data_IF_397651865189
#
_entry.id   IF_397651865189
#
_cell.length_a   1.000
_cell.length_b   1.000
_cell.length_c   1.000
_cell.angle_alpha   90.00
_cell.angle_beta   90.00
_cell.angle_gamma   90.00
#
_symmetry.space_group_name_H-M   'P 1'
#
loop_
_entity.id
_entity.type
_entity.pdbx_description
1 polymer ?
#
# COMPACT_ATOMS: atom_id res chain seq x y z
N UNK A 1 21.60 26.41 -21.65
CA UNK A 1 20.72 25.60 -20.76
C UNK A 1 21.50 24.35 -20.90
N UNK A 2 21.63 24.30 -19.95
CA UNK A 2 22.18 22.75 -19.24
C UNK A 2 21.57 21.69 -19.35
N UNK A 3 21.98 20.51 -20.17
CA UNK A 3 21.18 18.94 -20.13
C UNK A 3 21.42 18.66 -19.34
N UNK A 4 19.85 18.02 -18.88
CA UNK A 4 19.58 17.37 -17.54
C UNK A 4 20.75 16.24 -17.54
N UNK A 5 21.14 16.16 -16.25
CA UNK A 5 21.91 14.62 -15.82
C UNK A 5 21.44 13.77 -16.12
N UNK A 6 22.07 12.23 -16.82
CA UNK A 6 21.34 11.32 -16.92
C UNK A 6 21.01 10.97 -15.70
N UNK A 7 19.51 10.01 -16.21
CA UNK A 7 18.63 8.94 -14.58
C UNK A 7 19.90 7.88 -14.44
N UNK A 8 19.78 7.55 -13.11
CA UNK A 8 20.58 6.30 -12.56
C UNK A 8 19.69 5.10 -13.11
N UNK A 9 19.87 4.05 -13.85
CA UNK A 9 19.36 3.19 -14.27
C UNK A 9 19.58 1.68 -13.33
N UNK A 10 18.27 1.31 -12.78
CA UNK A 10 18.80 -0.16 -12.22
C UNK A 10 17.69 -1.40 -12.58
N UNK A 11 17.93 -2.31 -13.11
CA UNK A 11 17.10 -3.34 -13.49
C UNK A 11 16.66 -4.36 -11.87
N UNK A 12 15.49 -4.53 -11.40
CA UNK A 12 15.11 -5.32 -10.06
C UNK A 12 14.34 -6.62 -10.85
N UNK A 13 15.16 -7.71 -11.01
CA UNK A 13 14.43 -9.27 -11.52
C UNK A 13 13.59 -9.21 -10.74
N UNK A 14 12.18 -10.19 -11.68
CA UNK A 14 11.51 -10.70 -10.34
C UNK A 14 11.31 -12.48 -10.35
N UNK A 15 10.22 -12.96 -9.52
CA UNK A 15 10.46 -13.76 -9.44
C UNK A 15 8.65 -14.21 -10.54
N UNK A 16 8.97 -14.76 -11.42
CA UNK A 16 7.48 -15.14 -12.37
C UNK A 16 6.82 -16.35 -11.90
N UNK A 17 5.19 -16.44 -11.96
CA UNK A 17 4.97 -15.39 -13.15
C UNK A 17 4.55 -13.84 -12.50
N UNK A 18 5.16 -12.88 -13.06
CA UNK A 18 4.63 -11.55 -12.46
C UNK A 18 4.16 -10.63 -13.44
N UNK A 19 2.66 -10.05 -13.30
CA UNK A 19 2.05 -9.24 -13.69
C UNK A 19 1.60 -8.08 -13.86
N UNK A 20 2.51 -7.01 -14.46
CA UNK A 20 2.56 -5.17 -14.21
C UNK A 20 1.24 -5.05 -14.53
N UNK A 21 -0.23 -5.95 -15.36
CA UNK A 21 -1.50 -4.93 -15.54
C UNK A 21 -2.25 -5.17 -13.81
N UNK A 22 -1.48 -6.15 -13.16
CA UNK A 22 -2.36 -6.01 -11.63
C UNK A 22 -1.84 -4.56 -10.73
N UNK A 23 -0.53 -4.49 -10.74
CA UNK A 23 -0.08 -3.34 -10.18
C UNK A 23 -0.71 -1.98 -10.83
N UNK A 24 -0.65 -2.03 -12.25
CA UNK A 24 -1.50 -1.06 -13.04
C UNK A 24 -2.78 -0.80 -12.67
N UNK A 25 -3.87 -1.86 -12.44
CA UNK A 25 -4.86 -1.86 -12.00
C UNK A 25 -4.79 -1.11 -10.51
N UNK A 26 -4.31 -1.53 -9.57
CA UNK A 26 -4.40 -1.37 -8.02
C UNK A 26 -3.90 -0.20 -8.11
N UNK A 27 -3.22 0.47 -8.27
CA UNK A 27 -2.36 1.93 -8.45
C UNK A 27 -3.28 2.91 -8.76
N UNK A 28 -3.52 2.67 -10.54
CA UNK A 28 -4.48 3.47 -10.90
C UNK A 28 -5.59 3.71 -10.12
N UNK A 29 -6.40 2.66 -9.38
CA UNK A 29 -7.56 2.84 -8.22
C UNK A 29 -7.70 3.70 -7.46
N UNK A 30 -6.73 3.87 -6.82
CA UNK A 30 -5.69 4.32 -5.94
C UNK A 30 -4.55 5.40 -6.06
N UNK A 31 -4.61 6.08 -7.33
CA UNK A 31 -3.76 6.93 -7.52
C UNK A 31 -3.92 8.10 -6.65
N UNK A 32 -2.72 8.37 -6.01
CA UNK A 32 -2.89 9.74 -5.04
C UNK A 32 -2.64 11.08 -5.61
N UNK A 33 -3.69 11.82 -5.94
CA UNK A 33 -3.18 13.23 -7.05
C UNK A 33 -1.90 14.00 -6.44
N UNK A 34 -1.25 14.29 -7.27
CA UNK A 34 0.05 14.98 -6.90
C UNK A 34 1.54 14.38 -6.64
N UNK A 35 1.13 13.69 -5.74
CA UNK A 35 2.21 12.16 -5.01
C UNK A 35 2.92 10.80 -6.43
N UNK A 36 1.75 10.54 -7.72
CA UNK A 36 2.02 9.38 -7.75
C UNK A 36 1.33 10.07 -9.25
N UNK A 37 1.49 8.98 -10.41
CA UNK A 37 1.89 9.15 -11.91
C UNK A 37 0.87 7.20 -12.29
N UNK A 38 0.52 6.83 -12.77
CA UNK A 38 0.26 5.82 -13.30
C UNK A 38 0.39 5.98 -14.70
N UNK A 39 0.98 5.02 -15.27
CA UNK A 39 0.65 5.32 -16.94
C UNK A 39 0.47 3.48 -16.96
N UNK A 40 0.13 3.46 -18.63
CA UNK A 40 0.06 1.99 -19.45
C UNK A 40 1.53 1.49 -19.04
N UNK A 41 2.22 1.96 -19.30
CA UNK A 41 3.79 1.28 -18.80
C UNK A 41 4.57 1.46 -17.95
N UNK A 42 4.17 2.30 -17.17
CA UNK A 42 4.76 3.23 -15.78
C UNK A 42 4.37 3.08 -14.99
N UNK A 43 5.12 3.69 -13.60
CA UNK A 43 4.78 4.13 -12.39
C UNK A 43 5.58 5.03 -11.93
N UNK A 44 5.37 6.67 -12.03
CA UNK A 44 6.10 7.63 -10.65
C UNK A 44 5.79 8.01 -9.51
N UNK A 45 6.20 8.16 -8.95
CA UNK A 45 6.11 8.94 -7.67
C UNK A 45 7.28 9.59 -6.97
N UNK A 46 7.25 11.19 -6.57
CA UNK A 46 7.88 11.25 -5.40
C UNK A 46 7.98 10.79 -4.25
N UNK A 47 8.78 10.89 -3.21
CA UNK A 47 9.60 10.30 -2.21
C UNK A 47 10.47 10.66 -1.12
N UNK A 48 9.97 10.81 -0.20
CA UNK A 48 10.85 11.55 1.14
C UNK A 48 11.61 10.11 2.05
N UNK A 49 12.96 10.12 2.08
CA UNK A 49 14.07 9.36 2.50
C UNK A 49 15.00 9.86 3.16
N UNK A 50 14.45 9.93 4.87
CA UNK A 50 15.71 10.88 5.30
C UNK A 50 15.63 11.79 4.88
N UNK A 51 16.50 12.83 4.92
CA UNK A 51 17.00 14.00 4.35
C UNK A 51 16.73 13.92 2.65
N UNK A 52 16.12 13.08 2.07
CA UNK A 52 16.03 13.31 0.79
C UNK A 52 14.99 13.59 0.19
N UNK A 53 14.73 14.26 -0.61
CA UNK A 53 13.36 15.07 -1.21
C UNK A 53 13.30 14.79 -3.01
N UNK A 54 13.35 13.62 -3.54
CA UNK A 54 13.63 13.06 -4.95
C UNK A 54 12.04 12.25 -5.73
N UNK A 55 11.98 11.76 -6.54
CA UNK A 55 11.46 11.43 -7.05
C UNK A 55 11.56 9.58 -7.98
N UNK A 56 11.10 8.76 -7.94
CA UNK A 56 11.35 7.81 -8.71
C UNK A 56 10.74 7.28 -9.80
N UNK A 57 10.55 6.65 -11.13
CA UNK A 57 9.94 5.67 -12.14
C UNK A 57 10.21 4.24 -11.85
N UNK A 58 9.22 3.71 -12.13
CA UNK A 58 9.02 2.20 -12.67
C UNK A 58 8.44 1.65 -14.02
N UNK A 59 9.80 0.85 -14.66
CA UNK A 59 8.85 0.51 -15.86
C UNK A 59 9.31 -1.19 -15.88
N UNK A 60 7.38 -1.72 -16.63
CA UNK A 60 8.15 -3.65 -16.89
C UNK A 60 9.31 -3.56 -17.58
N UNK A 61 9.78 -4.31 -17.68
CA UNK A 61 10.45 -5.10 -18.92
C UNK A 61 10.27 -6.62 -18.76
N UNK A 62 10.33 -7.91 -19.72
CA UNK A 62 9.61 -8.85 -19.72
C UNK A 62 10.90 -9.88 -18.51
N UNK A 63 11.01 -9.35 -17.62
CA UNK A 63 11.95 -10.16 -16.63
C UNK A 63 12.35 -9.44 -15.55
N UNK A 64 12.36 -8.03 -15.60
CA UNK A 64 12.69 -7.18 -14.59
C UNK A 64 11.45 -6.26 -14.38
N UNK A 65 11.78 -5.27 -12.97
CA UNK A 65 11.41 -3.58 -13.21
C UNK A 65 12.70 -2.80 -13.50
N UNK A 66 12.21 -1.92 -14.67
CA UNK A 66 13.35 -1.02 -14.38
C UNK A 66 13.22 -0.18 -13.56
N UNK A 67 14.11 0.42 -12.68
CA UNK A 67 14.32 1.36 -11.79
C UNK A 67 14.40 2.65 -12.46
N UNK A 68 14.50 3.92 -12.54
CA UNK A 68 14.99 4.73 -12.96
C UNK A 68 15.45 6.24 -11.39
N UNK A 69 16.41 6.83 -11.38
CA UNK A 69 16.58 7.38 -10.39
C UNK A 69 16.83 8.83 -10.81
N UNK A 70 16.35 9.51 -10.55
CA UNK A 70 17.28 11.17 -10.57
C UNK A 70 18.97 10.98 -9.95
N UNK A 71 19.84 11.81 -10.07
CA UNK A 71 21.63 11.32 -10.09
C UNK A 71 21.60 11.70 -8.38
N UNK A 72 20.92 12.92 -7.89
CA UNK A 72 21.08 13.24 -6.39
C UNK A 72 20.04 12.06 -5.64
N UNK A 73 19.50 10.87 -5.88
CA UNK A 73 19.31 9.81 -5.23
C UNK A 73 20.29 8.70 -5.26
N UNK A 74 21.59 9.02 -5.86
CA UNK A 74 22.77 8.17 -5.68
C UNK A 74 22.62 7.12 -4.74
N UNK A 75 23.09 7.95 -3.52
CA UNK A 75 23.10 7.88 -2.04
C UNK A 75 22.21 6.74 -1.12
N UNK A 76 21.03 7.11 -2.11
CA UNK A 76 19.96 6.21 -1.44
C UNK A 76 19.00 5.33 -2.40
N UNK A 77 20.04 4.90 -3.24
CA UNK A 77 19.63 3.65 -4.75
C UNK A 77 19.56 3.04 -3.76
N UNK A 78 19.83 2.35 -3.16
CA UNK A 78 19.67 0.81 -2.30
C UNK A 78 18.34 0.32 -1.72
N UNK A 79 18.22 1.56 -0.80
CA UNK A 79 17.06 1.58 0.08
C UNK A 79 16.12 1.72 -0.95
N UNK A 80 15.89 2.46 -1.83
CA UNK A 80 15.12 2.94 -2.53
C UNK A 80 14.43 1.67 -3.73
N UNK A 81 15.74 1.14 -4.25
CA UNK A 81 15.59 -0.61 -4.81
C UNK A 81 14.82 -1.74 -3.87
N UNK A 82 15.04 -1.49 -2.60
CA UNK A 82 14.54 -2.33 -1.69
C UNK A 82 13.32 -2.26 -1.28
N UNK A 83 13.21 -1.12 -1.53
CA UNK A 83 11.50 -0.42 -1.06
C UNK A 83 10.94 -0.67 -2.12
N UNK A 84 11.14 -0.55 -3.45
CA UNK A 84 10.26 -0.42 -4.49
C UNK A 84 10.10 -2.09 -5.23
N UNK A 85 11.25 -3.03 -4.78
CA UNK A 85 10.91 -4.83 -4.69
C UNK A 85 9.86 -5.13 -3.98
N UNK A 86 9.91 -4.65 -2.34
CA UNK A 86 8.61 -4.56 -1.58
C UNK A 86 7.38 -4.14 -1.97
N UNK A 87 7.38 -2.99 -2.76
CA UNK A 87 6.02 -2.19 -3.07
C UNK A 87 5.21 -3.12 -4.89
N UNK A 88 6.54 -3.86 -5.50
CA UNK A 88 5.78 -4.26 -6.40
C UNK A 88 6.09 -6.28 -6.35
N UNK A 89 6.18 -6.30 -4.68
CA UNK A 89 6.43 -8.04 -4.73
C UNK A 89 7.11 -8.73 -5.24
N UNK A 90 8.32 -8.21 -6.05
CA UNK A 90 9.45 -8.73 -6.60
C UNK A 90 10.06 -9.94 -6.57
N UNK A 91 9.95 -10.43 -4.81
CA UNK A 91 10.51 -11.22 -4.00
C UNK A 91 9.72 -12.91 -3.55
N UNK A 92 8.60 -12.32 -3.60
CA UNK A 92 7.53 -13.21 -3.93
C UNK A 92 7.82 -14.64 -4.52
N UNK A 93 8.03 -15.96 -3.85
CA UNK A 93 7.48 -17.12 -4.65
C UNK A 93 6.05 -17.19 -4.95
N UNK A 94 5.45 -17.01 -5.81
CA UNK A 94 4.29 -17.14 -6.60
C UNK A 94 3.57 -18.62 -6.03
N UNK A 95 4.67 -20.39 -6.39
CA UNK A 95 4.41 -21.12 -6.49
C UNK A 95 3.98 -21.79 -5.23
N UNK A 96 5.31 -21.23 -4.12
CA UNK A 96 5.12 -21.75 -2.83
C UNK A 96 3.86 -21.01 -2.58
N UNK A 97 3.27 -19.89 -2.43
CA UNK A 97 2.27 -19.15 -1.94
C UNK A 97 0.86 -19.89 -2.45
N UNK A 98 1.03 -20.08 -4.11
CA UNK A 98 -0.20 -21.34 -4.91
C UNK A 98 -0.16 -22.86 -4.08
N UNK A 99 0.97 -23.29 -3.68
CA UNK A 99 0.94 -24.78 -3.52
C UNK A 99 0.34 -24.61 -2.06
N UNK A 100 0.07 -23.61 -0.86
CA UNK A 100 -0.35 -23.49 0.14
C UNK A 100 -1.88 -23.28 -0.06
N UNK A 101 -2.16 -22.28 -0.77
CA UNK A 101 -4.03 -22.11 -0.90
C UNK A 101 -4.77 -22.52 -1.55
N UNK A 102 -3.81 -23.64 -2.91
CA UNK A 102 -4.83 -24.28 -3.70
C UNK A 102 -5.29 -25.76 -2.82
N UNK A 103 -4.39 -26.11 -1.45
CA UNK A 103 -5.29 -26.73 -0.76
C UNK A 103 -6.70 -26.63 -0.22
N UNK A 104 -7.01 -25.03 0.16
CA UNK A 104 -8.04 -24.79 -0.11
C UNK A 104 -9.35 -24.53 -1.23
N UNK A 105 -10.28 -25.77 -1.15
CA UNK A 105 -10.86 -25.63 -2.71
C UNK A 105 -11.95 -24.36 -2.73
N UNK A 106 -12.26 -23.55 -2.16
CA UNK A 106 -12.73 -22.27 -2.51
C UNK A 106 -11.55 -21.32 -3.10
N UNK A 107 -10.31 -21.56 -2.78
CA UNK A 107 -9.26 -20.45 -3.39
C UNK A 107 -8.83 -21.08 -4.39
N UNK A 108 -8.77 -22.40 -4.83
CA UNK A 108 -8.14 -23.38 -6.02
C UNK A 108 -8.59 -22.57 -7.27
N UNK A 109 -9.55 -22.68 -7.25
CA UNK A 109 -9.97 -21.77 -8.81
C UNK A 109 -9.89 -20.44 -9.18
N UNK A 110 -9.29 -19.75 -8.24
CA UNK A 110 -8.88 -18.13 -8.77
C UNK A 110 -7.75 -18.35 -8.70
N UNK A 111 -6.59 -19.56 -7.93
CA UNK A 111 -4.97 -19.43 -8.10
C UNK A 111 -5.29 -20.27 -9.96
N UNK A 112 -6.02 -20.97 -10.06
CA UNK A 112 -5.92 -21.53 -11.52
C UNK A 112 -6.28 -20.15 -12.78
N UNK A 113 -6.89 -19.69 -12.34
CA UNK A 113 -7.78 -18.44 -13.10
C UNK A 113 -6.92 -17.63 -13.34
N UNK A 114 -6.06 -17.04 -12.10
CA UNK A 114 -5.43 -15.89 -11.50
C UNK A 114 -3.79 -15.91 -11.01
N UNK A 115 -3.11 -16.82 -11.74
CA UNK A 115 -1.79 -17.24 -11.28
C UNK A 115 -1.24 -15.97 -10.69
N UNK A 116 -0.08 -16.24 -10.07
CA UNK A 116 0.73 -15.51 -9.92
C UNK A 116 0.34 -14.17 -9.27
N UNK A 117 -0.69 -13.39 -8.75
CA UNK A 117 -1.20 -12.41 -7.92
C UNK A 117 -0.41 -11.87 -6.88
N UNK A 118 0.46 -11.08 -6.82
CA UNK A 118 1.54 -9.97 -5.90
C UNK A 118 0.74 -9.08 -4.99
N UNK A 119 1.01 -8.96 -3.98
CA UNK A 119 0.92 -8.32 -2.72
C UNK A 119 1.17 -6.50 -3.16
N UNK A 120 0.13 -5.71 -3.51
CA UNK A 120 0.71 -4.58 -3.83
C UNK A 120 0.66 -3.91 -2.07
N UNK A 121 1.98 -3.50 -1.97
CA UNK A 121 2.55 -2.23 -0.70
C UNK A 121 2.93 -1.05 -0.94
N UNK A 122 2.94 -0.28 -0.01
CA UNK A 122 2.67 1.25 -0.01
C UNK A 122 5.04 1.39 -0.08
N UNK A 123 5.03 2.84 -0.62
CA UNK A 123 6.66 2.96 -0.37
C UNK A 123 6.66 3.77 1.02
N UNK A 124 5.97 4.13 1.54
CA UNK A 124 5.93 4.88 2.47
C UNK A 124 4.93 4.52 3.97
N UNK A 125 5.18 3.73 5.22
CA UNK A 125 4.29 3.12 6.16
C UNK A 125 3.70 4.23 6.53
N UNK A 126 3.96 6.00 6.73
CA UNK A 126 3.23 6.67 7.04
C UNK A 126 1.95 7.05 6.62
N UNK A 127 2.28 7.18 5.48
CA UNK A 127 1.45 7.71 3.72
C UNK A 127 0.17 6.46 3.66
N UNK A 128 0.85 5.13 4.02
CA UNK A 128 0.00 4.46 4.21
C UNK A 128 -1.12 4.37 5.37
N UNK A 129 -0.40 4.68 6.28
CA UNK A 129 -1.34 4.57 7.76
C UNK A 129 -2.53 5.68 7.34
N UNK A 130 -2.08 7.07 7.18
CA UNK A 130 -3.04 8.29 6.72
C UNK A 130 -3.84 7.74 5.98
N UNK A 131 -3.58 7.73 4.80
CA UNK A 131 -4.71 6.76 3.69
C UNK A 131 -5.57 5.60 4.51
N UNK A 132 -5.18 4.33 5.13
CA UNK A 132 -6.18 3.43 5.75
C UNK A 132 -6.91 4.56 6.75
N UNK A 133 -6.52 5.33 7.50
CA UNK A 133 -7.44 6.54 8.26
C UNK A 133 -8.53 7.02 7.38
N UNK A 134 -7.93 7.13 6.83
CA UNK A 134 -8.95 8.29 5.30
C UNK A 134 -9.81 7.78 4.62
N UNK A 135 -9.52 6.53 4.27
CA UNK A 135 -10.56 5.23 3.89
C UNK A 135 -10.94 4.16 4.82
N UNK A 136 -11.53 4.55 6.12
CA UNK A 136 -12.62 4.17 7.02
C UNK A 136 -14.09 4.55 6.53
N UNK A 137 -14.68 3.35 6.31
CA UNK A 137 -16.10 3.58 5.96
C UNK A 137 -16.30 4.26 4.83
N UNK A 138 -15.60 4.59 3.94
CA UNK A 138 -15.73 5.28 2.50
C UNK A 138 -15.25 5.04 1.38
N UNK A 139 -15.86 4.45 0.29
CA UNK A 139 -15.19 4.48 -0.97
C UNK A 139 -13.99 4.87 -0.90
N UNK A 140 -13.44 3.78 -2.02
CA UNK A 140 -11.89 4.32 -2.87
C UNK A 140 -11.64 5.31 -3.51
N UNK A 141 -12.59 5.89 -4.40
CA UNK A 141 -12.76 6.92 -5.09
C UNK A 141 -12.90 8.31 -3.88
N UNK A 142 -13.69 8.17 -2.74
CA UNK A 142 -13.75 9.00 -1.67
C UNK A 142 -12.80 9.64 -0.98
N UNK A 143 -11.73 8.35 -0.56
CA UNK A 143 -10.77 8.07 -0.03
C UNK A 143 -9.35 8.67 -0.57
N UNK A 144 -9.60 8.50 -1.95
CA UNK A 144 -7.93 9.21 -3.19
C UNK A 144 -8.44 10.70 -2.82
N UNK A 145 -9.88 11.20 -3.07
CA UNK A 145 -10.27 12.94 -3.61
C UNK A 145 -9.63 13.04 -1.69
N UNK A 146 -9.73 12.84 -0.77
CA UNK A 146 -9.75 13.38 0.37
C UNK A 146 -8.36 13.15 0.34
N UNK A 147 -7.69 12.25 0.21
CA UNK A 147 -5.61 12.08 0.28
C UNK A 147 -5.32 13.14 -0.42
N UNK A 148 -5.80 13.76 -1.91
CA UNK A 148 -5.59 14.36 -2.81
C UNK A 148 -5.84 16.23 -2.28
N UNK A 149 -7.00 16.31 -1.28
CA UNK A 149 -7.01 17.79 -0.60
C UNK A 149 -5.66 17.71 0.38
N UNK A 150 -5.61 16.42 1.08
CA UNK A 150 -4.63 16.63 1.93
C UNK A 150 -3.36 17.26 1.38
N UNK A 151 -2.72 16.30 0.96
CA UNK A 151 -1.93 16.58 -0.49
C UNK A 151 -1.59 18.29 -0.83
N UNK A 152 -2.56 18.70 -1.51
CA UNK A 152 -3.10 19.75 -1.50
C UNK A 152 -2.66 20.79 -0.99
N UNK A 153 -3.23 20.79 -0.11
CA UNK A 153 -3.35 21.56 1.28
C UNK A 153 -1.55 21.73 2.30
N UNK A 154 -1.37 20.52 2.54
CA UNK A 154 -0.27 20.65 3.28
C UNK A 154 1.21 19.64 2.39
N UNK A 155 0.85 19.01 1.56
CA UNK A 155 2.28 18.82 0.49
C UNK A 155 3.11 19.96 0.32
N UNK A 156 4.53 19.44 -0.10
CA UNK A 156 5.48 20.08 -0.36
C UNK A 156 5.68 19.72 -1.88
N UNK A 157 5.55 21.25 -2.88
CA UNK A 157 6.30 21.15 -3.98
C UNK A 157 7.45 20.13 -4.28
N UNK A 158 8.03 19.78 -5.58
CA UNK A 158 8.95 19.24 -5.23
C UNK A 158 9.61 19.55 -6.92
N UNK A 159 10.63 20.30 -6.70
CA UNK A 159 10.89 21.16 -8.00
C UNK A 159 11.96 20.26 -8.96
N UNK A 160 11.93 20.47 -9.99
CA UNK A 160 12.63 19.57 -10.99
C UNK A 160 11.92 17.70 -11.18
N UNK A 161 10.61 17.63 -10.18
CA UNK A 161 10.19 16.24 -10.26
C UNK A 161 9.30 16.46 -12.07
N UNK A 162 8.67 15.30 -12.47
CA UNK A 162 8.38 15.20 -13.54
C UNK A 162 6.81 15.87 -13.61
N UNK A 163 6.07 16.24 -13.95
CA UNK A 163 4.70 17.12 -14.07
C UNK A 163 4.67 17.64 -12.47
N UNK A 164 5.80 18.20 -12.12
CA UNK A 164 5.06 19.32 -10.89
C UNK A 164 4.88 18.37 -9.58
N UNK A 165 5.31 16.96 -9.65
CA UNK A 165 4.77 16.20 -8.30
C UNK A 165 5.08 17.16 -6.86
N UNK A 166 4.49 16.69 -5.91
CA UNK A 166 4.71 17.11 -4.45
C UNK A 166 4.84 15.85 -3.68
N UNK A 167 5.25 16.19 -2.57
CA UNK A 167 6.44 15.08 -1.32
C UNK A 167 4.53 15.04 -0.22
N UNK A 168 4.46 14.04 -0.06
CA UNK A 168 3.59 13.73 0.91
C UNK A 168 3.94 14.48 2.19
N UNK A 169 2.32 14.91 2.59
CA UNK A 169 2.73 16.22 3.96
C UNK A 169 3.61 14.93 5.37
N UNK A 170 4.12 15.65 5.86
CA UNK A 170 5.18 15.81 7.55
C UNK A 170 3.88 14.82 7.76
N UNK A 171 4.64 14.29 9.08
CA UNK A 171 3.58 13.77 10.12
C UNK A 171 3.41 15.18 11.04
N UNK A 172 4.47 16.16 11.33
CA UNK A 172 4.34 17.43 11.81
C UNK A 172 3.21 18.17 11.41
N UNK A 173 3.28 18.25 9.98
CA UNK A 173 2.67 19.27 9.29
C UNK A 173 0.86 18.53 9.28
N UNK A 174 0.87 17.06 9.21
CA UNK A 174 -0.51 16.77 9.47
C UNK A 174 -0.72 16.99 11.13
N UNK A 175 -0.02 16.32 11.88
CA UNK A 175 -0.76 17.12 13.56
C UNK A 175 -0.73 18.28 14.10
N UNK A 176 -0.15 19.46 13.28
CA UNK A 176 -0.46 20.84 13.31
C UNK A 176 -1.54 21.51 13.05
N UNK A 177 -2.26 20.85 11.51
CA UNK A 177 -2.88 21.22 10.87
C UNK A 177 -4.11 20.99 11.34
N UNK A 178 -5.65 21.99 11.83
CA UNK A 178 -7.05 21.63 12.05
C UNK A 178 -7.72 20.83 11.38
N UNK A 179 -6.83 20.48 10.00
CA UNK A 179 -8.13 20.15 8.48
C UNK A 179 -8.80 20.31 8.11
N UNK A 180 -9.51 21.67 8.45
CA UNK A 180 -11.03 22.29 8.06
C UNK A 180 -11.09 21.88 6.63
N UNK A 181 -12.02 21.54 6.45
CA UNK A 181 -12.89 21.33 5.40
C UNK A 181 -12.35 19.88 3.82
N UNK A 182 -11.91 19.38 4.76
CA UNK A 182 -10.72 17.80 4.54
C UNK A 182 -12.13 17.30 3.85
N UNK A 183 -13.05 17.00 4.31
CA UNK A 183 -14.37 16.17 3.94
C UNK A 183 -13.87 14.85 4.58
N UNK A 184 -13.69 14.86 6.34
CA UNK A 184 -13.43 13.84 7.07
C UNK A 184 -14.48 13.69 8.15
N UNK A 185 -15.07 13.01 9.13
CA UNK A 185 -16.08 13.87 10.16
C UNK A 185 -14.51 14.17 11.10
N UNK A 186 -15.30 14.77 12.12
CA UNK A 186 -14.23 15.76 12.70
C UNK A 186 -13.92 14.56 13.76
N UNK A 187 -14.27 13.35 14.27
CA UNK A 187 -13.45 12.06 15.47
C UNK A 187 -12.62 11.51 14.12
N UNK A 188 -12.83 11.42 12.42
CA UNK A 188 -11.31 10.58 12.39
C UNK A 188 -10.74 11.74 11.87
N UNK A 189 -10.83 13.29 12.01
CA UNK A 189 -9.44 14.29 11.59
C UNK A 189 -8.70 14.13 13.11
N UNK A 190 -9.82 13.85 14.33
CA UNK A 190 -8.40 13.75 15.24
C UNK A 190 -7.76 12.62 15.18
N UNK A 191 -8.39 11.46 14.90
CA UNK A 191 -7.50 9.81 14.70
C UNK A 191 -6.76 10.08 14.12
N UNK A 192 -6.73 10.67 12.83
CA UNK A 192 -5.47 11.12 11.93
C UNK A 192 -4.60 12.23 12.42
N UNK A 193 -5.12 13.27 13.00
CA UNK A 193 -4.00 14.20 13.77
C UNK A 193 -3.31 13.54 15.10
N UNK A 194 -3.56 12.78 15.59
CA UNK A 194 -3.18 11.72 16.72
C UNK A 194 -2.23 11.00 16.27
N UNK A 195 -2.54 9.82 15.03
CA UNK A 195 -1.59 9.23 14.58
C UNK A 195 -0.80 9.73 13.96
N UNK A 196 -0.79 11.38 13.20
CA UNK A 196 0.67 12.20 13.06
C UNK A 196 1.30 12.64 13.79
N UNK A 197 0.73 13.10 15.37
CA UNK A 197 1.21 13.70 16.52
C UNK A 197 2.21 12.31 17.07
N UNK A 198 1.83 11.25 17.30
CA UNK A 198 2.47 10.23 17.66
C UNK A 198 3.77 9.77 17.10
N UNK A 199 3.47 10.08 15.87
CA UNK A 199 4.62 9.32 14.63
C UNK A 199 5.58 10.70 14.71
N UNK A 200 5.39 12.15 14.90
CA UNK A 200 6.09 12.79 14.83
C UNK A 200 6.97 12.70 16.36
N UNK A 201 6.33 12.75 16.85
CA UNK A 201 7.39 12.79 18.46
C UNK A 201 8.06 11.15 18.63
N UNK A 202 7.87 10.73 17.73
CA UNK A 202 9.02 9.26 18.08
C UNK A 202 7.98 8.31 19.02
N UNK A 203 6.57 9.04 19.57
CA UNK A 203 6.29 8.13 20.43
C UNK A 203 5.49 6.63 19.87
N UNK A 204 4.97 6.65 18.22
CA UNK A 204 4.70 5.60 17.84
C UNK A 204 5.64 5.39 16.50
N UNK A 205 6.43 4.07 16.77
CA UNK A 205 7.14 3.87 15.62
C UNK A 205 6.72 3.15 14.95
N UNK A 206 6.51 3.38 13.35
CA UNK A 206 5.75 2.37 12.28
C UNK A 206 6.63 1.50 11.41
N UNK A 207 7.05 0.48 12.43
CA UNK A 207 7.69 -0.69 12.33
C UNK A 207 7.03 -2.52 13.15
N UNK A 208 7.82 -3.32 11.93
CA UNK A 208 7.16 -4.82 12.60
C UNK A 208 8.07 -5.38 13.04
N UNK A 209 9.02 -4.42 13.50
CA UNK A 209 10.47 -4.93 14.37
C UNK A 209 9.70 -6.34 15.42
N UNK A 210 9.23 -6.02 16.14
CA UNK A 210 8.06 -7.09 17.61
C UNK A 210 7.76 -7.85 16.85
N UNK A 211 7.22 -7.84 15.51
CA UNK A 211 5.73 -8.66 14.59
C UNK A 211 4.59 -7.59 14.93
N UNK A 212 3.97 -8.60 13.94
CA UNK A 212 2.23 -7.69 13.96
C UNK A 212 1.24 -7.93 14.88
N UNK A 213 1.88 -8.72 16.03
CA UNK A 213 0.82 -8.53 17.43
C UNK A 213 0.91 -7.52 17.76
N UNK A 214 2.37 -7.00 18.23
CA UNK A 214 3.24 -6.03 19.12
C UNK A 214 2.28 -4.48 18.47
N UNK A 215 2.35 -4.73 17.21
CA UNK A 215 2.32 -3.51 16.10
C UNK A 215 0.89 -3.24 16.18
N UNK A 216 -0.12 -4.55 16.35
CA UNK A 216 -1.14 -4.09 16.44
C UNK A 216 -1.97 -3.78 17.57
N UNK A 217 -1.05 -4.25 18.93
CA UNK A 217 -1.10 -3.39 20.22
C UNK A 217 -1.04 -1.95 20.06
N UNK A 218 0.32 -1.51 19.45
CA UNK A 218 0.49 0.00 19.44
C UNK A 218 -0.48 0.71 18.82
N UNK A 219 -0.76 0.26 17.43
CA UNK A 219 -1.89 1.10 17.40
C UNK A 219 -2.89 1.02 17.42
N UNK A 220 -3.75 0.08 18.02
CA UNK A 220 -4.92 0.14 18.62
C UNK A 220 -5.09 0.93 19.75
N UNK A 221 -4.21 1.39 20.40
CA UNK A 221 -3.97 2.38 21.71
C UNK A 221 -4.09 3.34 21.22
N UNK A 222 -3.91 3.86 19.77
CA UNK A 222 -4.85 5.08 19.39
C UNK A 222 -6.01 5.13 19.19
N UNK A 223 -6.66 6.01 20.34
CA UNK A 223 -8.47 6.01 19.71
C UNK A 223 -8.90 6.13 18.10
N UNK A 224 -9.57 5.62 17.73
CA UNK A 224 -10.33 5.30 16.17
C UNK A 224 -9.68 4.41 15.38
N UNK A 225 -8.31 3.71 15.95
CA UNK A 225 -8.02 2.52 15.25
C UNK A 225 -8.18 1.07 15.66
N UNK A 226 -9.12 0.66 15.01
CA UNK A 226 -8.89 -1.05 15.53
C UNK A 226 -8.48 -2.29 14.94
N UNK A 227 -8.48 -3.50 15.06
CA UNK A 227 -7.62 -4.30 14.80
C UNK A 227 -7.78 -4.54 12.90
N UNK A 228 -8.96 -4.23 12.13
CA UNK A 228 -9.23 -4.02 11.12
C UNK A 228 -8.15 -2.71 10.15
N UNK A 229 -7.84 -1.83 10.79
CA UNK A 229 -7.24 -1.24 10.57
C UNK A 229 -5.32 -1.30 10.68
N UNK A 230 -5.61 -1.56 12.03
CA UNK A 230 -3.95 -2.15 12.11
C UNK A 230 -3.60 -3.48 11.59
N UNK A 231 -3.97 -4.61 11.02
CA UNK A 231 -4.00 -5.71 10.41
C UNK A 231 -3.72 -5.22 8.87
N UNK A 232 -4.30 -3.89 8.04
CA UNK A 232 -4.31 -3.62 7.09
C UNK A 232 -2.95 -2.76 6.86
N UNK A 233 -2.88 -1.88 8.02
CA UNK A 233 -1.67 -1.43 7.88
C UNK A 233 -0.42 -2.04 7.70
N UNK A 234 -0.56 -3.47 8.35
CA UNK A 234 0.75 -4.31 8.20
C UNK A 234 0.55 -4.82 7.18
N UNK A 235 -0.44 -5.61 6.38
CA UNK A 235 -0.44 -6.04 5.29
C UNK A 235 -0.22 -4.49 3.86
N UNK A 236 -0.72 -3.85 4.23
CA UNK A 236 -0.46 -2.70 2.93
C UNK A 236 1.06 -2.05 3.12
N UNK A 237 1.51 -1.59 4.35
CA UNK A 237 2.61 -0.99 4.55
C UNK A 237 3.67 -1.40 4.63
N UNK A 238 3.66 -2.72 5.00
CA UNK A 238 4.91 -3.72 5.23
C UNK A 238 5.19 -4.89 4.30
N UNK A 239 3.94 -5.29 3.97
CA UNK A 239 3.93 -6.27 2.79
C UNK A 239 3.79 -7.55 4.27
N UNK A 240 3.98 -7.43 5.50
CA UNK A 240 3.29 -8.66 6.33
C UNK A 240 2.71 -9.31 5.26
N UNK A 241 3.55 -11.12 4.70
CA UNK A 241 2.24 -12.18 3.94
C UNK A 241 1.02 -12.72 5.01
N UNK A 242 1.21 -12.52 6.28
CA UNK A 242 0.37 -13.35 7.26
C UNK A 242 -0.59 -12.64 8.15
N UNK A 243 -0.69 -11.40 8.06
CA UNK A 243 -1.24 -10.44 8.25
C UNK A 243 -2.72 -10.40 7.39
N UNK A 244 -3.67 -10.16 7.98
CA UNK A 244 -5.21 -10.78 7.43
C UNK A 244 -6.42 -9.90 8.07
N UNK A 245 -6.98 -8.51 7.66
CA UNK A 245 -8.16 -7.92 8.53
C UNK A 245 -9.29 -8.75 8.23
N UNK A 246 -9.32 -9.36 9.43
CA UNK A 246 -10.57 -10.37 9.15
C UNK A 246 -12.34 -9.78 8.96
N UNK A 247 -12.22 -8.78 9.80
CA UNK A 247 -13.07 -7.77 9.52
C UNK A 247 -13.58 -7.09 7.75
N UNK A 248 -13.30 -7.35 6.94
CA UNK A 248 -12.55 -6.33 5.70
C UNK A 248 -13.79 -6.85 4.94
N UNK A 249 -14.80 -5.71 4.42
CA UNK A 249 -16.39 -5.85 3.91
C UNK A 249 -16.19 -6.42 2.61
N UNK A 250 -14.88 -6.36 1.87
CA UNK A 250 -14.56 -7.16 0.37
C UNK A 250 -13.82 -8.54 0.21
N UNK A 251 -13.34 -8.80 1.95
CA UNK A 251 -13.22 -10.40 2.29
C UNK A 251 -14.72 -10.59 2.38
N UNK A 252 -15.44 -10.27 2.97
CA UNK A 252 -16.68 -11.00 3.72
C UNK A 252 -18.44 -10.65 2.59
N UNK A 253 -17.86 -9.77 2.16
CA UNK A 253 -18.95 -10.06 0.47
C UNK A 253 -18.27 -10.55 -0.24
N UNK A 254 -16.72 -10.87 -0.37
CA UNK A 254 -16.70 -11.88 -1.76
C UNK A 254 -17.44 -12.94 -2.36
N UNK A 255 -18.05 -13.22 -3.86
CA UNK A 255 -18.60 -13.63 -4.02
C UNK A 255 -18.35 -15.61 -4.13
N UNK A 256 -17.50 -15.87 -3.62
CA UNK A 256 -16.96 -16.85 -3.28
C UNK A 256 -17.62 -17.61 -2.05
N UNK A 257 -18.49 -16.60 -1.54
CA UNK A 257 -19.14 -17.23 -0.08
C UNK A 257 -20.21 -17.22 -0.86
N UNK A 258 -21.36 -17.04 -1.74
CA UNK A 258 -21.89 -16.57 -2.03
C UNK A 258 -23.32 -15.69 -1.48
N UNK A 259 -24.60 -15.71 -1.97
CA UNK A 259 -25.27 -14.41 -1.68
C UNK A 259 -25.42 -14.04 -0.30
N UNK A 260 -25.05 -14.72 0.72
CA UNK A 260 -25.11 -14.30 1.83
C UNK A 260 -23.71 -13.93 3.13
N UNK A 261 -22.37 -14.01 1.85
CA UNK A 261 -21.10 -13.58 2.27
C UNK A 261 -20.91 -14.79 3.52
N UNK A 262 -19.65 -14.20 4.20
CA UNK A 262 -19.17 -14.86 5.64
C UNK A 262 -19.23 -14.16 6.61
N UNK A 263 -19.36 -14.43 7.64
CA UNK A 263 -19.02 -13.86 9.03
C UNK A 263 -17.43 -13.75 9.41
N UNK A 264 -17.37 -12.63 10.04
CA UNK A 264 -15.73 -12.47 10.14
C UNK A 264 -15.17 -13.27 11.50
N UNK A 265 -15.92 -14.05 11.91
CA UNK A 265 -15.61 -15.15 12.69
C UNK A 265 -15.31 -16.14 11.85
N UNK A 266 -16.21 -16.97 11.23
CA UNK A 266 -16.18 -17.79 10.15
C UNK A 266 -14.52 -17.36 9.28
N UNK A 267 -14.28 -16.58 8.80
CA UNK A 267 -13.50 -16.19 7.66
C UNK A 267 -11.88 -16.07 8.65
N UNK A 268 -12.02 -15.60 9.76
CA UNK A 268 -10.64 -16.17 10.80
C UNK A 268 -10.40 -17.60 10.95
N UNK A 269 -11.68 -18.04 11.17
CA UNK A 269 -11.43 -19.47 11.58
C UNK A 269 -10.68 -20.34 10.15
N UNK A 270 -11.50 -20.00 8.87
CA UNK A 270 -11.11 -20.79 7.50
C UNK A 270 -9.57 -20.12 7.47
N UNK A 271 -9.33 -18.58 7.43
CA UNK A 271 -7.84 -17.87 7.51
C UNK A 271 -7.01 -18.92 7.59
N UNK A 272 -6.92 -19.65 8.84
CA UNK A 272 -5.67 -20.38 9.60
C UNK A 272 -5.35 -21.56 8.90
N UNK A 273 -6.19 -22.07 7.85
CA UNK A 273 -5.38 -22.81 6.78
C UNK A 273 -4.61 -22.37 5.73
N UNK A 274 -4.26 -21.08 5.49
CA UNK A 274 -4.06 -20.14 4.86
C UNK A 274 -2.64 -18.98 4.75
N UNK A 275 -2.15 -19.94 6.51
CA UNK A 275 -0.55 -19.41 6.55
C UNK A 275 0.12 -20.41 5.87
N UNK A 276 1.31 -19.67 6.13
CA UNK A 276 1.77 -18.37 6.70
C UNK A 276 1.33 -16.80 5.39
N UNK A 277 0.41 -17.40 4.36
CA UNK A 277 0.06 -16.30 3.34
C UNK A 277 -1.08 -15.86 3.07
N UNK A 278 -1.91 -15.44 4.54
CA UNK A 278 -2.89 -14.81 4.66
C UNK A 278 -3.89 -13.48 3.75
N UNK A 279 -2.35 -13.10 3.82
CA UNK A 279 -2.38 -11.56 2.71
C UNK A 279 -2.58 -12.02 1.37
N UNK A 280 -1.71 -13.18 1.00
CA UNK A 280 -2.44 -13.04 -0.40
C UNK A 280 -3.38 -14.04 -0.91
N UNK A 281 -4.37 -14.50 0.26
CA UNK A 281 -5.34 -14.84 0.05
C UNK A 281 -6.18 -13.75 0.35
N UNK A 282 -6.02 -12.59 0.98
CA UNK A 282 -7.07 -11.59 0.94
C UNK A 282 -6.66 -10.85 -0.59
N UNK A 283 -5.73 -10.75 -1.34
CA UNK A 283 -5.33 -10.21 -2.81
C UNK A 283 -6.54 -10.96 -2.85
N UNK A 284 -6.35 -12.80 -3.51
CA UNK A 284 -7.35 -13.30 -4.30
C UNK A 284 -8.72 -12.88 -3.83
N UNK A 285 -9.40 -13.16 -2.74
CA UNK A 285 -10.71 -12.34 -2.70
C UNK A 285 -11.02 -11.21 -3.14
N UNK A 286 -10.25 -10.02 -2.89
CA UNK A 286 -10.68 -8.85 -3.05
C UNK A 286 -10.64 -8.56 -5.01
N UNK A 287 -9.99 -9.21 -5.45
CA UNK A 287 -9.77 -9.62 -6.69
C UNK A 287 -10.66 -9.89 -7.24
N UNK A 288 -11.77 -11.32 -6.31
CA UNK A 288 -12.77 -11.86 -7.50
C UNK A 288 -13.60 -10.95 -6.99
N UNK A 289 -13.70 -9.64 -5.59
CA UNK A 289 -14.96 -8.90 -4.93
C UNK A 289 -14.82 -7.66 -6.28
N UNK A 290 -13.88 -7.36 -6.73
CA UNK A 290 -13.65 -6.56 -7.52
C UNK A 290 -13.97 -6.70 -9.50
N UNK A 291 -13.89 -8.12 -9.50
CA UNK A 291 -14.23 -8.35 -11.13
C UNK A 291 -15.53 -9.47 -11.07
N UNK A 292 -16.57 -9.08 -10.17
CA UNK A 292 -17.72 -9.74 -9.96
C UNK A 292 -18.58 -8.56 -9.15
N UNK A 293 -18.00 -7.84 -9.43
CA UNK A 293 -19.48 -6.63 -8.45
C UNK A 293 -18.94 -5.13 -9.89
#
# INVERSE_FOLDING_TARGET
>A
MQTPAPLLRQALPFQPPWHWHQFHAHFSLRRLPGVERVEEHGYTRSIRLGGLHSWFRVMPTPDALLLELPPEAAAAQADIAQRVRRMFDLDCDPLAVAATLARDEVLKPLLERHTGLRLPVAFDPFEQAVRTIIGQQVTVKAAVTIAGRLVERLGTPLPGSPDGLRLFPTPTAIAEDALPGIGMPGKRVETLRRLAAAVASGELELSLADGVEAFQARLCALPGIGPWTAQYIALRAFGDADAFPTADLGLLKSPLWGAGGISPRQLAERAERWRPWRAYAAVYLWHSYATEN
#
